data_IF_836709067466
#
_entry.id   IF_836709067466
#
_cell.length_a   1.000
_cell.length_b   1.000
_cell.length_c   1.000
_cell.angle_alpha   90.00
_cell.angle_beta   90.00
_cell.angle_gamma   90.00
#
_symmetry.space_group_name_H-M   'P 1'
#
loop_
_entity.id
_entity.type
_entity.pdbx_description
1 polymer ?
#
# COMPACT_ATOMS: atom_id res chain seq x y z
N UNK A 1 -0.67 -17.54 -19.80
CA UNK A 1 0.28 -16.58 -19.76
C UNK A 1 0.04 -15.45 -18.70
N UNK A 2 0.57 -15.45 -17.93
CA UNK A 2 1.04 -14.28 -16.35
C UNK A 2 0.94 -13.26 -16.59
N UNK A 3 0.14 -12.26 -16.14
CA UNK A 3 0.22 -10.96 -16.96
C UNK A 3 1.76 -10.68 -16.12
N UNK A 4 2.48 -9.91 -16.77
CA UNK A 4 3.81 -9.93 -16.46
C UNK A 4 3.45 -8.03 -16.36
N UNK A 5 3.18 -7.60 -15.14
CA UNK A 5 3.21 -6.60 -14.40
C UNK A 5 4.24 -6.26 -13.55
N UNK A 6 5.80 -5.74 -14.03
CA UNK A 6 6.88 -5.84 -13.52
C UNK A 6 6.45 -4.30 -12.54
N UNK A 7 7.87 -4.69 -11.67
CA UNK A 7 7.57 -3.26 -10.39
C UNK A 7 7.96 -2.18 -10.82
N UNK A 8 9.14 -2.40 -12.12
CA UNK A 8 9.19 -0.97 -13.22
C UNK A 8 7.84 -0.26 -13.67
N UNK A 9 7.08 -1.66 -13.98
CA UNK A 9 6.09 -0.42 -14.65
C UNK A 9 5.13 -0.51 -13.57
N UNK A 10 5.04 -0.18 -12.44
CA UNK A 10 4.30 -0.36 -11.65
C UNK A 10 4.92 1.40 -11.24
N UNK A 11 6.04 1.01 -10.60
CA UNK A 11 7.10 2.48 -10.12
C UNK A 11 6.51 3.71 -11.37
N UNK A 12 6.40 3.36 -12.72
CA UNK A 12 6.24 4.19 -14.47
C UNK A 12 5.06 4.87 -13.88
N UNK A 13 4.30 3.59 -13.59
CA UNK A 13 2.29 4.43 -13.63
C UNK A 13 2.38 5.33 -12.42
N UNK A 14 3.13 4.97 -11.40
CA UNK A 14 2.71 6.22 -10.17
C UNK A 14 3.39 7.44 -10.10
N UNK A 15 4.32 7.51 -11.01
CA UNK A 15 5.53 8.93 -11.48
C UNK A 15 4.39 9.20 -12.31
N UNK A 16 3.63 8.74 -13.29
CA UNK A 16 2.66 9.05 -14.81
C UNK A 16 1.60 9.71 -13.67
N UNK A 17 1.19 8.82 -13.05
CA UNK A 17 -0.43 9.45 -12.71
C UNK A 17 0.60 10.85 -11.35
N UNK A 18 1.36 10.53 -10.40
CA UNK A 18 1.87 12.16 -9.67
C UNK A 18 2.10 12.88 -10.98
N UNK A 19 2.80 13.01 -11.98
CA UNK A 19 3.13 13.87 -12.76
C UNK A 19 2.15 14.61 -13.76
N UNK A 20 0.65 13.94 -13.76
CA UNK A 20 -0.74 14.13 -14.12
C UNK A 20 -1.62 15.47 -13.52
N UNK A 21 -0.64 15.48 -12.24
CA UNK A 21 -1.16 16.20 -11.16
C UNK A 21 -0.48 17.97 -11.01
N UNK A 22 0.95 17.80 -11.62
CA UNK A 22 1.15 19.04 -11.63
C UNK A 22 0.72 19.69 -13.30
N UNK A 23 0.30 19.14 -13.79
CA UNK A 23 -0.53 19.92 -15.32
C UNK A 23 0.67 19.99 -16.58
N UNK A 24 1.81 19.10 -15.95
CA UNK A 24 2.48 19.59 -17.60
C UNK A 24 1.59 18.68 -18.40
N UNK A 25 1.47 19.09 -19.59
CA UNK A 25 0.81 18.81 -20.83
C UNK A 25 -0.08 17.87 -20.88
N UNK A 26 -1.52 18.57 -19.61
CA UNK A 26 -2.89 17.45 -19.67
C UNK A 26 -3.54 18.63 -19.36
N UNK A 27 -4.62 19.41 -19.51
CA UNK A 27 -5.98 19.74 -19.63
C UNK A 27 -6.78 18.82 -18.78
N UNK A 28 -6.46 18.04 -18.30
CA UNK A 28 -7.19 17.03 -16.98
C UNK A 28 -6.88 17.53 -15.42
N UNK A 29 -7.82 17.98 -14.68
CA UNK A 29 -8.09 18.23 -13.50
C UNK A 29 -8.28 17.58 -12.72
N UNK A 30 -8.13 17.05 -11.37
CA UNK A 30 -8.93 15.65 -10.41
C UNK A 30 -9.17 16.80 -9.16
N UNK A 31 -10.25 15.99 -8.67
CA UNK A 31 -10.95 16.78 -7.68
C UNK A 31 -10.56 15.47 -6.13
N UNK A 32 -10.28 15.68 -5.58
CA UNK A 32 -11.40 14.67 -4.17
C UNK A 32 -12.56 15.33 -3.60
N UNK A 33 -12.86 14.15 -3.26
CA UNK A 33 -14.54 14.72 -2.42
C UNK A 33 -14.60 13.72 -1.44
N UNK A 34 -15.10 13.96 -0.28
CA UNK A 34 -15.53 13.40 1.00
C UNK A 34 -17.18 12.66 0.83
N UNK A 35 -17.69 11.69 0.43
CA UNK A 35 -18.96 11.36 0.25
C UNK A 35 -19.64 10.55 1.62
N UNK A 36 -20.67 10.14 1.82
CA UNK A 36 -21.26 9.05 2.81
C UNK A 36 -20.90 7.49 2.34
N UNK A 37 -20.53 6.46 3.03
CA UNK A 37 -20.26 5.09 2.79
C UNK A 37 -21.90 4.91 2.12
N UNK A 38 -22.15 3.52 1.35
CA UNK A 38 -23.59 3.13 1.35
C UNK A 38 -23.91 2.53 2.64
N UNK A 39 -25.23 3.08 2.76
CA UNK A 39 -26.00 2.61 4.20
C UNK A 39 -26.20 1.67 4.36
N UNK A 40 -26.08 1.08 5.42
CA UNK A 40 -26.11 -0.70 5.42
C UNK A 40 -27.89 -1.07 5.98
N UNK A 41 -27.99 -1.95 5.09
CA UNK A 41 -29.01 -2.12 5.57
C UNK A 41 -29.90 -2.65 7.14
N UNK A 42 -30.88 -2.35 7.35
CA UNK A 42 -31.45 -2.78 8.60
C UNK A 42 -33.27 -3.19 8.38
N UNK A 43 -33.62 -4.39 8.83
CA UNK A 43 -34.88 -4.78 8.73
C UNK A 43 -35.01 -4.27 10.08
N UNK A 44 -36.49 -3.41 9.81
CA UNK A 44 -37.03 -3.11 10.72
C UNK A 44 -38.63 -3.80 10.38
N UNK A 45 -39.52 -4.55 11.43
CA UNK A 45 -40.74 -5.12 11.29
C UNK A 45 -40.89 -5.43 9.54
N UNK A 46 -39.92 -6.66 9.16
CA UNK A 46 -40.02 -7.08 7.24
C UNK A 46 -39.94 -6.41 6.31
N UNK A 47 -39.27 -4.89 6.72
CA UNK A 47 -38.85 -3.89 5.68
C UNK A 47 -37.21 -3.57 6.22
N UNK A 48 -36.76 -3.76 4.70
CA UNK A 48 -35.47 -3.48 4.41
C UNK A 48 -35.25 -2.03 4.45
N UNK A 49 -34.85 -0.77 5.45
CA UNK A 49 -34.70 -0.05 5.60
C UNK A 49 -32.77 0.28 5.34
N UNK A 50 -32.75 1.52 4.58
CA UNK A 50 -31.18 1.78 4.44
C UNK A 50 -31.07 2.92 5.39
N UNK A 51 -30.08 2.06 6.36
CA UNK A 51 -29.99 2.92 7.52
C UNK A 51 -28.04 3.63 7.39
N UNK A 52 -27.58 5.08 7.63
CA UNK A 52 -26.15 5.65 7.35
C UNK A 52 -25.81 5.40 8.61
N UNK A 53 -26.39 5.11 10.14
CA UNK A 53 -26.00 4.72 11.51
C UNK A 53 -25.61 3.28 11.67
N UNK A 54 -26.08 2.42 11.02
CA UNK A 54 -26.25 0.96 10.85
C UNK A 54 -24.87 0.67 10.31
N UNK A 55 -23.64 1.01 10.64
CA UNK A 55 -22.38 0.11 10.53
C UNK A 55 -21.64 -0.91 11.22
N UNK A 56 -23.05 -2.12 11.27
CA UNK A 56 -22.33 -3.49 12.25
C UNK A 56 -21.37 -3.81 11.64
N UNK A 57 -20.09 -3.72 12.29
CA UNK A 57 -18.62 -3.78 12.40
C UNK A 57 -17.83 -2.71 12.47
N UNK A 58 -16.51 -3.03 12.68
CA UNK A 58 -15.75 -2.44 12.48
C UNK A 58 -15.11 -1.82 11.87
N UNK A 59 -15.26 -2.42 10.40
CA UNK A 59 -14.88 -2.32 8.96
C UNK A 59 -16.07 -1.57 7.96
N UNK A 60 -15.83 -0.93 7.65
CA UNK A 60 -16.56 0.28 6.32
C UNK A 60 -16.95 -1.30 5.41
N UNK A 61 -18.37 -0.26 4.29
CA UNK A 61 -18.40 -1.56 3.63
C UNK A 61 -17.55 -1.28 2.86
N UNK A 62 -16.68 -1.94 1.49
CA UNK A 62 -15.97 -2.31 0.94
C UNK A 62 -16.62 -1.42 -0.75
N UNK A 63 -15.75 -0.28 -0.95
CA UNK A 63 -16.65 0.76 -2.16
C UNK A 63 -16.79 -0.35 -3.07
N UNK A 64 -17.89 0.07 -4.03
CA UNK A 64 -17.82 -0.85 -5.03
C UNK A 64 -17.98 0.50 -6.47
N UNK A 65 -17.41 -0.15 -6.99
CA UNK A 65 -17.17 0.36 -9.20
C UNK A 65 -18.42 0.17 -9.79
N UNK A 66 -19.42 0.63 -9.36
CA UNK A 66 -20.93 0.40 -10.14
C UNK A 66 -21.37 2.37 -10.50
N UNK A 67 -21.89 2.05 -11.56
CA UNK A 67 -23.17 3.21 -12.09
C UNK A 67 -23.73 3.67 -11.15
N UNK A 68 -24.22 2.75 -10.13
CA UNK A 68 -25.21 3.26 -9.41
C UNK A 68 -24.82 3.97 -7.71
N UNK A 69 -23.64 2.88 -7.65
CA UNK A 69 -22.60 4.24 -6.65
C UNK A 69 -22.44 4.87 -6.38
N UNK A 70 -21.43 5.53 -7.90
CA UNK A 70 -21.18 6.39 -8.29
C UNK A 70 -22.33 7.37 -7.91
N UNK A 71 -23.38 7.29 -8.52
CA UNK A 71 -24.65 7.89 -8.60
C UNK A 71 -24.83 8.38 -7.09
N UNK A 72 -25.15 7.23 -5.92
CA UNK A 72 -25.05 7.74 -4.65
C UNK A 72 -23.35 8.25 -3.58
N UNK A 73 -22.51 8.63 -4.64
CA UNK A 73 -21.16 9.25 -3.75
C UNK A 73 -21.80 10.69 -4.12
N UNK A 74 -22.13 10.77 -5.51
CA UNK A 74 -22.12 12.11 -5.67
C UNK A 74 -23.38 13.50 -5.30
N UNK A 75 -24.46 12.32 -4.77
CA UNK A 75 -25.72 12.72 -4.59
C UNK A 75 -25.57 12.86 -2.44
N UNK A 76 -24.58 12.15 -2.31
CA UNK A 76 -24.42 12.03 -0.93
C UNK A 76 -22.64 13.06 -0.56
N UNK A 77 -22.45 13.86 -1.93
CA UNK A 77 -21.07 14.70 -1.36
C UNK A 77 -21.11 15.74 -0.11
N UNK A 78 -20.16 15.67 0.38
CA UNK A 78 -20.25 16.58 1.68
C UNK A 78 -19.50 17.47 1.31
N UNK A 79 -17.89 17.48 0.61
CA UNK A 79 -17.18 18.07 0.38
C UNK A 79 -16.45 17.84 -0.28
N UNK A 80 -15.84 18.63 -1.11
CA UNK A 80 -14.88 18.38 -2.63
C UNK A 80 -14.01 19.48 -2.26
N UNK A 81 -12.70 18.96 -3.23
CA UNK A 81 -11.23 20.09 -3.01
C UNK A 81 -10.76 19.70 -4.53
N UNK A 82 -10.36 20.52 -4.83
CA UNK A 82 -9.35 20.23 -6.48
C UNK A 82 -7.77 20.00 -5.74
N UNK A 83 -7.36 19.00 -6.75
CA UNK A 83 -6.20 18.44 -5.61
C UNK A 83 -5.32 18.75 -7.15
N UNK A 84 -3.89 19.48 -6.38
CA UNK A 84 -2.68 20.00 -7.01
C UNK A 84 -1.45 19.16 -6.87
N UNK A 85 -0.76 19.66 -7.26
CA UNK A 85 0.75 18.59 -6.97
C UNK A 85 1.64 18.61 -5.74
N UNK A 86 1.10 20.13 -5.27
CA UNK A 86 1.68 20.02 -3.64
C UNK A 86 0.69 19.09 -2.90
N UNK A 87 -0.60 18.82 -3.33
CA UNK A 87 -1.29 17.98 -2.62
C UNK A 87 -0.89 16.94 -2.89
N UNK A 88 -0.43 16.30 -3.45
CA UNK A 88 -0.21 14.61 -3.78
C UNK A 88 1.86 14.54 -2.80
N UNK A 89 1.41 13.20 -2.57
CA UNK A 89 2.65 12.71 -1.08
C UNK A 89 3.15 11.38 -1.69
N UNK A 90 4.43 11.38 -2.49
CA UNK A 90 4.48 9.34 -2.22
C UNK A 90 4.75 9.22 -0.66
N UNK A 91 4.33 7.80 -0.50
CA UNK A 91 4.65 7.45 0.78
C UNK A 91 4.79 5.93 1.45
N UNK A 92 5.04 5.60 1.78
CA UNK A 92 5.91 3.85 2.07
C UNK A 92 5.29 3.60 3.30
N UNK A 93 5.31 2.82 3.36
CA UNK A 93 4.49 1.52 4.52
C UNK A 93 5.60 1.95 6.21
N UNK A 94 5.06 2.34 6.93
CA UNK A 94 6.15 2.98 8.33
C UNK A 94 6.35 1.34 9.07
N UNK A 95 7.75 0.79 8.52
CA UNK A 95 8.54 -0.16 9.01
C UNK A 95 9.48 0.11 9.95
N UNK A 96 9.13 -0.04 11.30
CA UNK A 96 9.96 0.33 12.53
C UNK A 96 11.01 -0.54 12.38
N UNK A 97 12.37 -0.18 12.85
CA UNK A 97 13.35 -1.25 13.48
C UNK A 97 13.33 -1.47 14.57
N UNK A 98 13.48 -2.96 14.65
CA UNK A 98 13.22 -3.27 16.40
C UNK A 98 14.38 -5.12 16.14
N UNK A 99 15.38 -4.76 17.59
CA UNK A 99 15.85 -5.59 17.82
C UNK A 99 15.84 -6.84 17.23
N UNK A 100 16.87 -8.03 16.74
CA UNK A 100 16.13 -9.39 16.74
C UNK A 100 14.98 -9.66 15.48
N UNK A 101 14.87 -8.56 14.76
CA UNK A 101 13.73 -9.00 13.88
C UNK A 101 14.93 -9.20 12.57
N UNK A 102 14.18 -10.04 11.47
CA UNK A 102 14.35 -10.58 10.27
C UNK A 102 14.42 -9.68 9.16
N UNK A 103 14.91 -9.49 8.21
CA UNK A 103 14.72 -8.30 6.95
C UNK A 103 15.10 -8.89 5.70
N UNK A 104 14.20 -8.79 4.78
CA UNK A 104 14.39 -9.48 3.42
C UNK A 104 15.70 -8.72 2.69
N UNK A 105 16.33 -9.51 2.15
CA UNK A 105 18.01 -8.63 0.95
C UNK A 105 17.02 -8.07 -0.21
N UNK A 106 17.40 -6.70 -0.31
CA UNK A 106 16.70 -6.33 -1.70
C UNK A 106 17.45 -6.72 -3.05
N UNK A 107 16.07 -6.82 -3.69
CA UNK A 107 16.44 -7.46 -5.11
C UNK A 107 15.48 -6.97 -5.55
N UNK A 108 15.50 -6.19 -6.82
CA UNK A 108 14.36 -6.10 -7.76
C UNK A 108 13.42 -6.28 -8.59
N UNK A 109 13.91 -8.09 -8.39
CA UNK A 109 12.69 -9.01 -9.16
C UNK A 109 12.42 -9.98 -8.62
N UNK A 110 12.32 -9.31 -7.69
CA UNK A 110 10.98 -10.03 -6.42
C UNK A 110 9.99 -10.28 -6.55
N UNK A 111 9.19 -11.52 -7.24
CA UNK A 111 8.12 -11.98 -7.74
C UNK A 111 7.88 -13.41 -7.01
N UNK A 112 6.92 -14.13 -7.37
CA UNK A 112 6.42 -15.73 -6.92
C UNK A 112 7.34 -16.39 -7.99
N UNK A 113 8.21 -16.92 -8.83
CA UNK A 113 9.06 -17.59 -9.40
C UNK A 113 10.37 -17.29 -8.64
N UNK A 114 10.72 -16.27 -8.25
CA UNK A 114 11.93 -16.02 -8.05
C UNK A 114 12.00 -15.76 -6.35
N UNK A 115 11.10 -16.51 -5.65
CA UNK A 115 11.09 -16.45 -4.23
C UNK A 115 12.45 -17.34 -3.86
N UNK A 116 13.06 -16.64 -2.73
CA UNK A 116 14.72 -17.37 -2.58
C UNK A 116 14.84 -16.84 -1.02
N UNK A 117 15.67 -18.10 -0.24
CA UNK A 117 15.52 -18.02 1.23
C UNK A 117 16.45 -16.63 1.58
N UNK A 118 16.80 -15.85 0.95
CA UNK A 118 17.12 -14.43 1.31
C UNK A 118 15.86 -13.50 1.51
N UNK A 119 15.17 -13.92 0.74
CA UNK A 119 13.57 -12.94 0.69
C UNK A 119 12.22 -14.21 0.69
N UNK A 120 11.44 -13.83 1.74
CA UNK A 120 10.56 -14.80 2.01
C UNK A 120 9.03 -14.10 1.44
N UNK A 121 9.38 -13.14 0.51
CA UNK A 121 7.93 -12.36 0.33
C UNK A 121 7.66 -12.67 -1.33
N UNK A 122 6.25 -12.78 -1.70
CA UNK A 122 6.20 -13.30 -3.26
C UNK A 122 6.71 -12.26 -4.22
N UNK A 123 6.75 -10.30 -3.40
CA UNK A 123 6.27 -9.35 -4.62
C UNK A 123 7.16 -8.36 -3.22
N UNK A 124 7.98 -7.21 -4.41
CA UNK A 124 8.70 -6.02 -3.96
C UNK A 124 7.80 -5.60 -2.70
N UNK A 125 6.58 -5.01 -2.74
CA UNK A 125 5.34 -4.55 -1.71
C UNK A 125 5.58 -5.12 -0.78
N UNK A 126 5.27 -6.54 -0.15
CA UNK A 126 5.32 -6.52 0.78
C UNK A 126 6.79 -7.38 1.46
N UNK A 127 7.73 -7.37 0.57
CA UNK A 127 9.11 -7.68 0.56
C UNK A 127 9.64 -6.48 2.05
N UNK A 128 9.97 -6.98 3.12
CA UNK A 128 10.50 -6.25 4.30
C UNK A 128 12.05 -6.08 4.31
N UNK A 129 12.25 -5.39 3.23
CA UNK A 129 13.95 -5.35 2.46
C UNK A 129 14.15 -3.11 3.12
N UNK A 130 13.41 -2.87 3.94
CA UNK A 130 13.75 -1.57 4.84
C UNK A 130 13.34 -1.38 5.44
N UNK A 131 14.22 -0.65 6.71
CA UNK A 131 13.53 -0.61 8.11
C UNK A 131 13.70 0.90 8.27
N UNK A 132 12.83 1.90 8.69
CA UNK A 132 12.84 3.12 9.81
C UNK A 132 13.49 2.98 10.99
N UNK A 133 14.22 4.02 11.21
CA UNK A 133 15.07 4.01 12.66
C UNK A 133 14.19 5.13 13.47
N UNK A 134 14.29 5.31 14.74
CA UNK A 134 13.54 6.45 15.32
C UNK A 134 13.93 7.54 15.39
N UNK A 135 15.11 8.57 14.05
CA UNK A 135 15.46 9.51 13.78
C UNK A 135 14.40 9.94 12.21
N UNK A 136 13.76 8.92 11.78
CA UNK A 136 12.81 8.63 10.72
C UNK A 136 13.82 8.44 9.63
N UNK A 137 14.98 8.05 9.43
CA UNK A 137 15.97 7.41 8.68
C UNK A 137 15.69 6.04 7.97
N UNK A 138 15.50 6.09 6.58
CA UNK A 138 15.38 4.88 5.81
C UNK A 138 16.28 4.59 5.43
N UNK A 139 16.72 3.05 6.04
CA UNK A 139 17.86 2.09 5.67
C UNK A 139 17.34 0.79 4.91
N UNK A 140 17.88 0.86 3.82
CA UNK A 140 18.03 -0.42 2.80
C UNK A 140 18.76 -1.45 3.41
N UNK A 141 18.26 -2.91 3.49
CA UNK A 141 19.00 -4.13 3.75
C UNK A 141 19.51 -4.83 2.36
N UNK A 142 20.58 -4.56 1.95
CA UNK A 142 21.24 -4.64 1.09
C UNK A 142 22.24 -6.50 1.29
N UNK A 143 22.49 -6.48 2.36
CA UNK A 143 22.72 -7.71 2.92
C UNK A 143 21.83 -7.96 4.34
N UNK A 144 21.32 -9.75 4.35
CA UNK A 144 20.62 -10.16 5.56
C UNK A 144 21.60 -11.19 6.39
N UNK A 145 22.78 -10.81 6.21
CA UNK A 145 23.19 -11.97 6.74
C UNK A 145 23.40 -13.55 6.46
N UNK A 146 22.29 -13.95 5.51
CA UNK A 146 22.01 -15.21 5.08
C UNK A 146 23.25 -16.20 5.17
N UNK A 147 22.54 -17.55 6.19
CA UNK A 147 24.06 -18.81 6.51
C UNK A 147 23.10 -20.20 6.16
N UNK A 148 24.06 -20.83 6.13
CA UNK A 148 22.61 -22.31 5.58
C UNK A 148 22.89 -22.65 7.05
N UNK A 149 21.81 -23.33 7.50
CA UNK A 149 21.00 -23.65 8.91
C UNK A 149 22.34 -25.74 8.98
N UNK A 150 21.87 -26.91 9.36
CA UNK A 150 22.60 -27.37 9.34
C UNK A 150 21.76 -28.52 8.27
N UNK A 151 20.65 -28.36 7.67
CA UNK A 151 20.36 -28.98 6.68
C UNK A 151 20.49 -28.24 5.08
N UNK A 152 21.29 -27.33 4.90
CA UNK A 152 22.13 -26.35 3.91
C UNK A 152 20.91 -25.22 3.94
N UNK A 153 19.72 -24.81 4.46
CA UNK A 153 18.80 -24.33 4.20
C UNK A 153 19.24 -22.87 4.51
N UNK A 154 19.58 -21.65 3.34
CA UNK A 154 19.49 -20.50 3.97
C UNK A 154 18.55 -19.75 5.58
N UNK A 155 19.07 -19.24 6.53
CA UNK A 155 18.55 -18.43 7.49
C UNK A 155 18.84 -16.92 6.98
N UNK A 156 17.82 -16.22 7.18
CA UNK A 156 18.02 -14.83 7.88
C UNK A 156 18.65 -14.58 8.23
N UNK A 157 19.25 -13.82 8.80
CA UNK A 157 20.16 -12.96 10.18
C UNK A 157 19.42 -12.45 11.34
N UNK A 158 19.17 -12.43 12.34
CA UNK A 158 18.71 -11.34 13.03
C UNK A 158 19.18 -9.93 12.97
N UNK A 159 18.97 -8.93 12.47
CA UNK A 159 19.54 -7.62 12.95
C UNK A 159 19.07 -7.39 14.57
N UNK A 160 20.52 -7.57 15.54
CA UNK A 160 20.91 -7.04 16.56
C UNK A 160 20.78 -5.69 16.92
N UNK A 161 22.05 -4.79 15.62
CA UNK A 161 22.24 -3.63 15.83
C UNK A 161 21.30 -2.41 14.83
N UNK A 162 21.02 -1.66 15.83
CA UNK A 162 20.34 -0.29 15.21
C UNK A 162 20.84 0.12 14.10
N UNK A 163 20.29 0.44 12.93
CA UNK A 163 20.94 1.00 11.79
C UNK A 163 21.20 2.68 11.99
N UNK A 164 22.43 2.72 12.30
CA UNK A 164 22.86 4.07 12.02
C UNK A 164 23.37 4.71 10.81
N UNK A 165 23.29 6.27 10.70
CA UNK A 165 23.73 6.45 9.90
C UNK A 165 25.74 7.35 10.33
N UNK A 166 26.30 6.56 9.55
CA UNK A 166 27.93 7.28 9.55
C UNK A 166 27.98 8.62 8.55
#
# INVERSE_FOLDING_TARGET
MPAIITDQFRISNAETFVQSFAGIGTTSYYYAFLAHPEPGNTSFSGVTVKNYRSITGTTPNVPKDSFEQENVYHDSMLFGKRITADDVARVIPNRPWSSGETFDMYRNNVDIDNITNVTASTNLYDSKFYAINDEFKVYICINNGSSPDDNGKLIRSKSLNKPTHV
#
